data_IF_067497573052
#
_entry.id   IF_067497573052
#
_cell.length_a   1.000
_cell.length_b   1.000
_cell.length_c   1.000
_cell.angle_alpha   90.00
_cell.angle_beta   90.00
_cell.angle_gamma   90.00
#
_symmetry.space_group_name_H-M   'P 1'
#
loop_
_entity.id
_entity.type
_entity.pdbx_description
1 polymer ?
#
# COMPACT_ATOMS: atom_id res chain seq x y z
N UNK A 1 22.01 -7.13 8.58
CA UNK A 1 21.55 -6.70 7.85
C UNK A 1 21.83 -5.07 7.40
N UNK A 2 21.52 -4.28 6.21
CA UNK A 2 22.34 -3.79 5.27
C UNK A 2 20.67 -2.84 4.77
N UNK A 3 20.54 -1.96 4.43
CA UNK A 3 19.54 -0.99 3.56
C UNK A 3 19.64 -1.69 2.30
N UNK A 4 18.70 -2.05 1.62
CA UNK A 4 18.48 -2.34 0.25
C UNK A 4 19.50 -2.39 -1.15
N UNK A 5 20.14 -0.68 -0.91
CA UNK A 5 21.38 -0.39 -1.98
C UNK A 5 22.88 -0.60 -1.41
N UNK A 6 22.44 -0.67 -0.57
CA UNK A 6 24.16 -1.73 -0.05
C UNK A 6 24.37 -2.81 -0.26
N UNK A 7 23.02 -3.52 -0.22
CA UNK A 7 22.99 -4.93 -0.32
C UNK A 7 23.42 -5.26 -1.65
N UNK A 8 24.64 -6.18 -1.40
CA UNK A 8 25.26 -6.85 -2.37
C UNK A 8 24.57 -8.20 -3.36
N UNK A 9 23.86 -9.19 -2.46
CA UNK A 9 22.58 -10.07 -2.53
C UNK A 9 21.73 -9.45 -3.57
N UNK A 10 20.81 -8.52 -2.75
CA UNK A 10 19.79 -7.73 -3.45
C UNK A 10 20.01 -7.29 -4.68
N UNK A 11 20.99 -6.33 -4.57
CA UNK A 11 21.33 -5.16 -6.37
C UNK A 11 22.21 -6.75 -7.52
N UNK A 12 23.40 -6.92 -6.97
CA UNK A 12 23.90 -7.85 -7.90
C UNK A 12 23.61 -9.08 -8.23
N UNK A 13 23.36 -9.47 -6.90
CA UNK A 13 23.28 -11.54 -7.29
C UNK A 13 21.78 -11.66 -7.50
N UNK A 14 20.74 -11.08 -7.31
CA UNK A 14 19.41 -11.11 -7.83
C UNK A 14 18.86 -10.32 -8.78
N UNK A 15 18.74 -9.30 -8.76
CA UNK A 15 18.47 -8.16 -9.48
C UNK A 15 18.82 -8.19 -10.78
N UNK A 16 20.55 -8.08 -11.07
CA UNK A 16 21.29 -7.94 -12.14
C UNK A 16 21.35 -9.67 -12.62
N UNK A 17 22.15 -10.11 -11.23
CA UNK A 17 22.47 -11.50 -12.48
C UNK A 17 21.61 -12.50 -12.47
N UNK A 18 20.78 -12.92 -11.35
CA UNK A 18 19.70 -13.93 -11.21
C UNK A 18 18.12 -13.45 -12.19
N UNK A 19 17.61 -12.40 -12.21
CA UNK A 19 16.77 -11.46 -12.80
C UNK A 19 17.47 -11.09 -14.24
N UNK A 20 18.60 -10.43 -14.44
CA UNK A 20 19.03 -10.35 -15.70
C UNK A 20 18.34 -8.50 -16.19
N UNK A 21 18.46 -7.73 -14.83
CA UNK A 21 17.64 -6.92 -15.06
C UNK A 21 18.81 -5.42 -15.66
N UNK A 22 18.53 -5.45 -17.01
CA UNK A 22 19.17 -4.31 -17.26
C UNK A 22 19.30 -2.62 -17.51
N UNK A 23 17.89 -2.38 -16.63
CA UNK A 23 18.02 -0.95 -16.75
C UNK A 23 18.79 -0.56 -15.65
N UNK A 24 18.68 0.95 -15.40
CA UNK A 24 18.80 1.96 -14.42
C UNK A 24 18.47 1.49 -13.10
N UNK A 25 19.37 1.41 -11.90
CA UNK A 25 18.91 1.43 -10.93
C UNK A 25 19.29 3.24 -9.74
N UNK A 26 18.51 3.40 -9.75
CA UNK A 26 18.60 4.51 -9.08
C UNK A 26 17.85 4.10 -7.66
N UNK A 27 19.22 5.11 -6.28
CA UNK A 27 18.78 4.81 -5.31
C UNK A 27 17.64 6.05 -4.90
N UNK A 28 17.13 5.60 -3.23
CA UNK A 28 15.58 6.48 -2.68
C UNK A 28 16.97 8.16 -2.52
N UNK A 29 16.21 9.02 -1.53
CA UNK A 29 16.88 10.35 -1.80
C UNK A 29 18.09 10.02 -0.47
N UNK A 30 18.93 10.81 -0.81
CA UNK A 30 20.10 10.90 0.27
C UNK A 30 20.67 9.96 1.08
N UNK A 31 20.58 8.78 0.19
CA UNK A 31 20.52 7.43 1.32
C UNK A 31 21.98 7.42 2.02
N UNK A 32 22.88 8.26 0.67
CA UNK A 32 24.32 8.43 1.47
C UNK A 32 24.80 9.07 2.25
N UNK A 33 23.97 10.23 2.58
CA UNK A 33 23.99 11.03 3.44
C UNK A 33 24.33 10.47 5.22
N UNK A 34 24.85 11.65 5.75
CA UNK A 34 25.23 11.27 7.23
C UNK A 34 23.81 10.84 7.98
N UNK A 35 23.63 10.38 9.19
CA UNK A 35 22.32 10.04 9.69
C UNK A 35 21.91 11.40 9.97
N UNK A 36 20.32 11.85 10.20
CA UNK A 36 19.76 13.17 10.83
C UNK A 36 18.54 12.82 10.89
N UNK A 37 18.33 13.31 12.60
CA UNK A 37 17.31 12.10 12.99
C UNK A 37 15.74 13.44 12.71
N UNK A 38 16.09 14.06 12.30
CA UNK A 38 14.84 15.73 11.94
C UNK A 38 14.20 14.98 10.12
N UNK A 39 15.23 14.53 9.43
CA UNK A 39 14.72 14.12 8.58
C UNK A 39 14.51 12.50 8.35
N UNK A 40 15.07 11.52 8.90
CA UNK A 40 15.05 10.14 8.61
C UNK A 40 13.82 9.35 9.85
N UNK A 41 12.68 9.57 9.40
CA UNK A 41 11.39 9.59 9.76
C UNK A 41 11.28 7.78 10.05
N UNK A 42 12.48 7.05 9.61
CA UNK A 42 11.59 5.72 9.39
C UNK A 42 13.51 4.66 9.99
N UNK A 43 14.16 5.34 10.69
CA UNK A 43 15.46 4.95 10.55
C UNK A 43 16.28 5.50 9.67
N UNK A 44 18.14 5.10 10.32
CA UNK A 44 18.91 5.75 9.60
C UNK A 44 18.92 5.51 7.75
N UNK A 45 19.00 6.71 6.96
CA UNK A 45 19.01 6.44 5.49
C UNK A 45 20.33 5.91 5.14
N UNK A 46 21.24 5.85 5.98
CA UNK A 46 22.52 4.64 5.85
C UNK A 46 22.56 3.59 6.48
N UNK A 47 21.56 2.99 6.82
CA UNK A 47 21.25 1.91 8.25
C UNK A 47 22.22 0.55 7.49
N UNK A 48 22.73 0.54 8.99
CA UNK A 48 23.84 -0.65 8.73
C UNK A 48 25.50 -0.41 7.89
N UNK A 49 25.74 0.67 7.98
CA UNK A 49 26.72 1.53 7.47
C UNK A 49 26.73 2.71 8.05
N UNK A 50 26.62 2.94 9.19
CA UNK A 50 26.92 4.35 9.60
C UNK A 50 28.20 4.51 9.81
N UNK A 51 28.82 3.47 9.93
CA UNK A 51 30.29 3.88 10.53
C UNK A 51 31.21 4.16 8.99
N UNK A 52 30.55 3.90 7.98
CA UNK A 52 31.26 4.50 6.44
C UNK A 52 31.33 6.05 6.39
N UNK A 53 32.48 6.32 6.15
CA UNK A 53 32.14 7.89 5.22
C UNK A 53 31.10 7.92 3.68
N UNK A 54 30.67 8.99 3.84
CA UNK A 54 29.74 9.28 2.37
C UNK A 54 30.09 9.07 1.42
N UNK A 55 31.49 8.64 1.04
CA UNK A 55 32.23 8.74 0.12
C UNK A 55 32.43 7.11 -0.44
N UNK A 56 32.22 6.43 0.89
CA UNK A 56 32.48 4.84 1.44
C UNK A 56 31.31 4.31 0.78
N UNK A 57 30.52 5.02 1.44
CA UNK A 57 28.92 4.91 1.16
C UNK A 57 28.53 4.59 -0.40
N UNK A 58 29.10 5.43 -0.95
CA UNK A 58 28.86 5.97 -2.38
C UNK A 58 29.51 4.53 -3.05
N UNK A 59 30.88 4.14 -3.01
CA UNK A 59 31.75 3.42 -3.55
C UNK A 59 30.86 1.79 -3.30
N UNK A 60 30.09 1.74 -1.95
CA UNK A 60 29.32 0.34 -1.85
C UNK A 60 28.70 0.09 -3.05
N UNK A 61 27.49 1.18 -3.26
CA UNK A 61 26.40 1.57 -3.59
C UNK A 61 26.96 1.01 -5.26
N UNK A 62 27.99 1.70 -5.85
CA UNK A 62 28.42 1.49 -6.93
C UNK A 62 29.13 0.00 -7.54
N UNK A 63 29.60 -0.25 -6.29
CA UNK A 63 30.45 -1.80 -6.73
C UNK A 63 29.37 -2.78 -6.23
N UNK A 64 28.24 -2.54 -5.90
CA UNK A 64 26.82 -3.56 -5.80
C UNK A 64 26.33 -2.95 -7.44
N UNK A 65 26.06 -2.59 -8.19
CA UNK A 65 25.34 -2.25 -9.70
C UNK A 65 24.57 -1.20 -9.20
N UNK A 66 24.59 -0.05 -8.80
CA UNK A 66 23.73 0.95 -8.68
C UNK A 66 24.56 2.27 -9.79
N UNK A 67 23.58 2.80 -10.59
CA UNK A 67 23.83 3.34 -11.82
C UNK A 67 23.57 5.40 -11.21
N UNK A 68 22.45 5.28 -10.50
CA UNK A 68 22.25 6.62 -10.15
C UNK A 68 22.08 7.04 -8.83
N UNK A 69 22.04 8.02 -8.10
CA UNK A 69 21.91 8.89 -7.23
C UNK A 69 21.03 9.57 -7.00
N UNK A 70 19.44 9.06 -6.01
CA UNK A 70 18.65 9.72 -6.05
C UNK A 70 18.46 11.24 -4.82
N UNK A 71 18.19 12.35 -5.06
CA UNK A 71 18.28 13.74 -4.43
C UNK A 71 19.70 13.93 -4.12
N UNK A 72 20.56 13.52 -4.54
CA UNK A 72 21.81 14.10 -4.52
C UNK A 72 22.67 14.69 -5.57
N UNK A 73 23.01 16.21 -5.38
CA UNK A 73 23.65 16.99 -6.27
C UNK A 73 25.05 17.40 -6.32
N UNK A 74 25.78 16.82 -4.95
CA UNK A 74 27.17 17.23 -5.09
C UNK A 74 27.86 15.96 -5.32
N UNK A 75 28.82 15.91 -6.32
CA UNK A 75 29.63 15.42 -7.03
C UNK A 75 30.71 15.34 -6.39
N UNK A 76 31.15 15.49 -5.31
CA UNK A 76 32.82 15.23 -5.09
C UNK A 76 32.43 14.06 -4.06
N UNK A 77 31.49 13.81 -3.28
CA UNK A 77 31.51 12.47 -2.74
C UNK A 77 31.53 11.38 -3.58
N UNK A 78 30.79 11.45 -4.64
CA UNK A 78 31.09 10.39 -6.06
C UNK A 78 32.88 10.05 -6.72
N UNK A 79 33.19 11.50 -6.55
CA UNK A 79 34.62 11.80 -7.39
C UNK A 79 35.35 11.10 -6.13
N UNK A 80 35.64 11.18 -5.16
CA UNK A 80 35.78 10.69 -4.25
C UNK A 80 35.78 9.23 -3.87
N UNK A 81 34.62 8.58 -4.20
CA UNK A 81 34.52 7.27 -4.18
C UNK A 81 35.20 6.43 -6.18
N UNK A 82 35.25 7.21 -6.66
CA UNK A 82 35.90 6.91 -7.28
C UNK A 82 37.49 6.71 -7.42
N UNK A 83 38.34 7.55 -6.46
CA UNK A 83 39.72 7.64 -5.91
C UNK A 83 39.90 6.27 -5.11
N UNK A 84 39.02 6.40 -4.24
CA UNK A 84 38.98 5.36 -2.95
C UNK A 84 38.95 4.03 -3.84
N UNK A 85 38.27 3.85 -4.67
CA UNK A 85 37.69 2.49 -5.66
C UNK A 85 39.17 2.13 -6.62
N UNK A 86 39.61 3.18 -7.34
CA UNK A 86 40.51 2.84 -8.13
C UNK A 86 42.21 2.23 -7.13
N UNK A 87 42.06 2.99 -6.03
CA UNK A 87 43.16 2.65 -5.03
C UNK A 87 43.11 0.84 -4.41
N UNK A 88 41.31 0.84 -4.24
CA UNK A 88 40.98 -0.82 -3.87
C UNK A 88 41.09 -1.98 -5.05
N UNK A 89 40.60 -1.18 -5.95
CA UNK A 89 40.32 -2.13 -7.35
C UNK A 89 40.80 -2.47 -8.78
N UNK A 90 41.35 -1.42 -8.84
CA UNK A 90 42.61 -0.59 -10.06
C UNK A 90 41.05 -0.14 -11.00
N UNK A 91 42.08 1.03 -11.61
CA UNK A 91 41.13 2.13 -12.25
C UNK A 91 40.99 1.55 -13.39
N UNK A 92 40.90 0.91 -13.92
CA UNK A 92 40.10 -0.35 -15.21
C UNK A 92 38.77 -0.92 -14.72
N UNK A 93 39.11 -1.19 -13.40
CA UNK A 93 38.11 -2.16 -12.46
C UNK A 93 37.24 -0.83 -12.65
N UNK A 94 37.39 0.32 -11.93
CA UNK A 94 36.51 1.72 -11.86
C UNK A 94 35.80 2.19 -12.71
N UNK A 95 36.37 2.46 -14.17
CA UNK A 95 36.51 2.67 -14.84
C UNK A 95 34.91 1.97 -15.79
N UNK A 96 35.26 0.84 -16.17
CA UNK A 96 34.71 -0.07 -16.80
C UNK A 96 33.35 -0.20 -15.49
N UNK A 97 32.92 0.26 -14.87
CA UNK A 97 31.99 -0.31 -13.64
C UNK A 97 31.30 1.28 -13.70
N UNK A 98 32.20 2.51 -14.34
CA UNK A 98 31.28 3.52 -14.05
C UNK A 98 30.83 3.59 -15.96
N UNK A 99 31.18 3.03 -16.49
CA UNK A 99 31.01 3.20 -17.86
C UNK A 99 29.70 1.91 -18.79
N UNK A 100 29.42 1.11 -17.49
CA UNK A 100 27.91 0.06 -17.90
C UNK A 100 27.08 1.02 -17.13
N UNK A 101 27.32 1.85 -16.10
CA UNK A 101 26.29 3.05 -15.73
C UNK A 101 26.20 3.93 -16.80
N UNK A 102 26.95 4.25 -17.13
CA UNK A 102 26.52 5.30 -18.18
C UNK A 102 26.27 5.26 -19.71
N UNK A 103 26.28 3.64 -19.83
CA UNK A 103 25.37 2.76 -20.96
C UNK A 103 24.12 2.79 -20.71
N UNK A 104 23.48 2.26 -19.59
CA UNK A 104 22.76 2.17 -18.88
C UNK A 104 21.49 3.25 -19.16
N UNK A 105 22.09 4.24 -18.37
CA UNK A 105 21.36 6.03 -18.14
C UNK A 105 20.97 6.06 -19.68
N UNK A 106 22.05 6.41 -20.56
CA UNK A 106 21.89 6.94 -22.08
C UNK A 106 21.39 6.17 -22.83
N UNK A 107 21.17 4.43 -22.33
CA UNK A 107 20.24 3.70 -23.06
C UNK A 107 18.60 4.82 -23.04
N UNK A 108 18.05 5.14 -21.83
CA UNK A 108 16.86 5.81 -21.74
C UNK A 108 16.97 6.49 -22.54
N UNK A 109 17.84 7.21 -22.54
CA UNK A 109 17.45 8.50 -23.86
C UNK A 109 17.41 8.11 -24.95
N UNK A 110 18.67 7.48 -25.54
CA UNK A 110 18.08 6.33 -26.78
C UNK A 110 16.84 6.04 -27.26
N UNK A 111 16.01 5.11 -26.66
CA UNK A 111 15.04 4.68 -26.72
C UNK A 111 13.94 5.20 -26.62
N UNK A 112 13.25 6.85 -25.82
CA UNK A 112 12.79 8.05 -26.05
C UNK A 112 12.98 8.48 -27.23
N UNK A 113 14.34 8.28 -28.41
CA UNK A 113 14.73 9.28 -29.23
C UNK A 113 14.90 10.78 -29.04
N UNK A 114 15.58 11.05 -27.64
CA UNK A 114 15.66 12.57 -27.07
C UNK A 114 16.83 13.00 -27.94
N UNK A 115 17.66 12.16 -28.47
CA UNK A 115 19.10 12.77 -29.25
C UNK A 115 18.55 13.28 -30.64
N UNK A 116 17.26 12.65 -31.82
CA UNK A 116 16.96 13.07 -32.54
C UNK A 116 15.66 13.74 -32.69
N UNK A 117 14.69 13.96 -31.40
CA UNK A 117 13.43 14.41 -31.14
C UNK A 117 13.27 15.22 -29.80
N UNK A 118 14.02 16.22 -28.65
CA UNK A 118 14.46 16.84 -27.48
C UNK A 118 12.99 17.06 -27.40
N UNK A 119 12.30 17.65 -28.30
CA UNK A 119 10.76 18.25 -27.97
C UNK A 119 9.46 17.30 -28.09
N UNK A 120 8.50 17.88 -27.67
CA UNK A 120 7.38 17.32 -27.82
C UNK A 120 6.61 17.95 -28.80
N UNK A 121 5.32 17.95 -29.48
CA UNK A 121 4.91 17.93 -30.63
C UNK A 121 3.42 18.08 -28.80
N UNK A 122 2.58 19.60 -28.64
CA UNK A 122 2.02 19.90 -28.39
C UNK A 122 0.53 19.19 -28.83
N UNK A 123 -0.10 19.33 -29.87
CA UNK A 123 -1.15 18.95 -30.39
C UNK A 123 -1.26 17.73 -30.42
N UNK A 124 -0.11 17.20 -30.45
CA UNK A 124 0.09 15.50 -30.70
C UNK A 124 0.30 15.17 -28.82
N UNK A 125 0.77 15.65 -28.19
CA UNK A 125 0.40 15.26 -26.98
C UNK A 125 -0.50 15.88 -26.38
N UNK A 126 -1.89 16.69 -26.72
CA UNK A 126 -2.94 16.77 -26.17
C UNK A 126 -4.04 15.55 -26.81
N UNK A 127 -3.85 15.22 -27.95
CA UNK A 127 -4.35 13.89 -28.14
C UNK A 127 -3.65 12.67 -27.73
N UNK A 128 -2.63 12.47 -27.15
CA UNK A 128 -2.13 11.12 -25.93
C UNK A 128 -2.50 11.44 -24.53
N UNK A 129 -2.39 12.22 -24.12
CA UNK A 129 -2.29 12.11 -22.74
C UNK A 129 -3.88 12.38 -22.57
N UNK A 130 -4.84 11.70 -21.61
CA UNK A 130 -6.22 11.42 -21.21
C UNK A 130 -6.83 11.37 -22.74
N UNK A 131 -6.59 10.12 -23.79
CA UNK A 131 -6.94 9.68 -24.68
C UNK A 131 -7.56 8.98 -24.03
N UNK A 132 -9.37 9.12 -24.82
CA UNK A 132 -10.18 8.15 -24.35
C UNK A 132 -9.88 6.68 -23.92
N UNK A 133 -9.42 6.15 -25.31
CA UNK A 133 -8.84 4.52 -24.90
C UNK A 133 -7.92 4.25 -23.79
N UNK A 134 -6.70 5.25 -23.54
CA UNK A 134 -6.64 5.13 -21.98
C UNK A 134 -7.28 5.10 -21.03
N UNK A 135 -8.49 6.09 -21.11
CA UNK A 135 -8.90 6.39 -19.88
C UNK A 135 -10.27 5.25 -19.84
N UNK A 136 -10.48 5.04 -20.47
CA UNK A 136 -11.43 3.74 -20.80
C UNK A 136 -10.69 2.36 -19.91
N UNK A 137 -9.51 2.16 -20.58
CA UNK A 137 -8.70 1.01 -20.07
C UNK A 137 -7.84 1.02 -18.65
N UNK A 138 -7.65 1.96 -18.46
CA UNK A 138 -7.56 2.59 -16.54
C UNK A 138 -9.00 2.56 -15.90
N UNK A 139 -10.16 3.03 -16.44
CA UNK A 139 -11.52 3.01 -15.64
C UNK A 139 -11.57 1.23 -15.36
N UNK A 140 -11.32 0.53 -16.85
CA UNK A 140 -11.58 -0.95 -16.62
C UNK A 140 -10.86 -1.65 -15.79
N UNK A 141 -9.72 -1.64 -15.53
CA UNK A 141 -8.41 -1.95 -14.70
C UNK A 141 -8.93 -1.48 -13.47
N UNK A 142 -9.92 -0.69 -12.74
CA UNK A 142 -10.04 -0.12 -11.40
C UNK A 142 -11.35 -0.92 -11.57
N UNK A 143 -12.19 -1.32 -11.89
CA UNK A 143 -13.72 -2.62 -12.28
C UNK A 143 -13.00 -4.11 -12.26
N UNK A 144 -12.28 -4.24 -12.65
CA UNK A 144 -11.72 -5.35 -12.56
C UNK A 144 -10.57 -5.59 -11.41
N UNK A 145 -10.08 -4.82 -10.42
CA UNK A 145 -9.27 -4.97 -9.27
C UNK A 145 -10.65 -4.84 -8.25
N UNK A 146 -12.01 -4.82 -8.40
CA UNK A 146 -12.77 -4.60 -7.22
C UNK A 146 -13.08 -6.32 -7.25
N UNK A 147 -12.72 -7.12 -5.66
CA UNK A 147 -12.85 -8.03 -4.82
C UNK A 147 -14.48 -8.08 -4.51
N UNK A 148 -15.13 -9.32 -4.55
CA UNK A 148 -16.10 -9.41 -3.68
C UNK A 148 -15.68 -10.30 -3.12
N UNK A 149 -15.81 -10.17 -1.85
CA UNK A 149 -15.65 -11.39 -0.82
C UNK A 149 -16.74 -11.83 -0.06
N UNK A 150 -17.75 -11.15 0.15
CA UNK A 150 -19.01 -11.69 0.90
C UNK A 150 -20.61 -11.41 -0.07
N UNK A 151 -21.66 -12.27 -0.69
CA UNK A 151 -22.41 -11.71 -1.63
C UNK A 151 -23.75 -12.72 -0.63
N UNK A 152 -23.86 -12.86 0.54
CA UNK A 152 -24.95 -13.37 1.07
C UNK A 152 -26.78 -13.37 0.44
N UNK A 153 -26.97 -14.56 0.15
CA UNK A 153 -28.19 -14.12 -0.71
C UNK A 153 -28.38 -14.15 -2.29
N UNK A 154 -27.35 -13.26 -2.59
CA UNK A 154 -27.02 -12.63 -3.86
C UNK A 154 -27.66 -11.35 -3.69
N UNK A 155 -27.29 -10.97 -2.91
CA UNK A 155 -27.62 -9.53 -2.52
C UNK A 155 -27.27 -7.92 -4.02
N UNK A 156 -25.81 -8.44 -4.40
CA UNK A 156 -25.44 -7.76 -5.28
C UNK A 156 -25.69 -8.75 -6.64
N UNK A 157 -25.90 -8.33 -7.83
CA UNK A 157 -25.87 -6.28 -7.89
C UNK A 157 -27.29 -5.89 -7.56
N UNK A 158 -26.96 -5.00 -6.85
CA UNK A 158 -28.20 -4.23 -6.28
C UNK A 158 -29.41 -3.84 -7.72
N UNK A 159 -30.57 -3.82 -7.55
CA UNK A 159 -31.16 -3.52 -8.87
C UNK A 159 -31.36 -1.86 -9.30
N UNK A 160 -31.79 -1.25 -10.26
CA UNK A 160 -31.70 -0.09 -10.22
C UNK A 160 -32.77 0.59 -9.53
N UNK A 161 -32.87 1.69 -9.73
CA UNK A 161 -33.99 2.77 -8.45
C UNK A 161 -33.91 2.14 -6.97
N UNK A 162 -33.30 1.01 -6.57
CA UNK A 162 -33.11 0.87 -5.08
C UNK A 162 -32.78 1.65 -4.53
N UNK A 163 -33.37 2.82 -3.42
CA UNK A 163 -33.48 3.49 -2.52
C UNK A 163 -31.82 3.32 -1.81
N UNK A 164 -30.98 3.96 -1.74
CA UNK A 164 -29.75 3.52 -1.08
C UNK A 164 -29.49 4.43 -0.16
N UNK A 165 -29.38 4.37 1.02
CA UNK A 165 -28.28 5.32 2.28
C UNK A 165 -27.07 5.24 2.45
N UNK A 166 -26.31 6.03 2.23
CA UNK A 166 -24.73 6.51 2.68
C UNK A 166 -24.47 7.36 3.98
N UNK A 167 -24.28 6.39 4.79
CA UNK A 167 -23.67 7.08 6.24
C UNK A 167 -23.02 8.31 5.76
N UNK A 168 -22.22 9.05 6.70
CA UNK A 168 -21.95 10.48 6.49
C UNK A 168 -20.50 9.30 7.51
N UNK A 169 -19.44 9.40 7.21
CA UNK A 169 -17.89 8.62 7.55
C UNK A 169 -17.48 10.19 8.39
N UNK A 170 -17.36 10.02 9.85
CA UNK A 170 -16.11 10.75 10.73
C UNK A 170 -14.83 10.48 10.46
N UNK A 171 -13.84 11.49 10.13
CA UNK A 171 -12.55 11.01 10.54
C UNK A 171 -11.69 11.65 11.01
N UNK A 172 -11.08 11.35 11.94
CA UNK A 172 -10.52 11.98 12.65
C UNK A 172 -9.27 12.93 12.42
N UNK A 173 -9.20 14.25 12.89
CA UNK A 173 -7.59 14.68 12.85
C UNK A 173 -6.74 13.66 13.12
N UNK A 174 -5.31 13.86 12.00
CA UNK A 174 -4.45 13.39 12.65
C UNK A 174 -3.23 14.22 11.99
N UNK A 175 -1.78 13.44 12.20
CA UNK A 175 -0.41 13.61 11.46
C UNK A 175 -0.44 13.38 10.18
N UNK A 176 -0.63 14.68 9.16
CA UNK A 176 -0.10 13.77 7.78
C UNK A 176 1.24 14.29 7.47
N UNK A 177 1.55 13.04 6.68
CA UNK A 177 3.21 12.77 6.29
C UNK A 177 4.22 14.28 5.53
N UNK A 178 3.09 14.83 4.76
CA UNK A 178 3.65 15.57 4.48
C UNK A 178 2.83 17.05 4.46
N UNK A 179 1.96 16.87 5.34
CA UNK A 179 1.14 18.14 5.39
C UNK A 179 0.60 18.61 6.50
N UNK A 180 1.14 18.31 7.58
CA UNK A 180 1.10 18.48 8.73
C UNK A 180 -0.32 18.07 9.65
N UNK A 181 -1.03 18.88 10.34
CA UNK A 181 -1.87 18.31 11.09
C UNK A 181 -3.12 18.74 9.63
N UNK A 182 -4.03 17.34 9.61
CA UNK A 182 -5.30 17.34 8.86
C UNK A 182 -6.14 17.24 9.58
N UNK A 183 -6.73 18.39 9.80
CA UNK A 183 -8.02 18.39 10.29
C UNK A 183 -9.07 17.13 10.69
N UNK A 184 -9.96 17.24 11.72
CA UNK A 184 -11.13 16.30 11.67
C UNK A 184 -12.58 17.24 11.15
N UNK A 185 -12.85 15.79 10.64
CA UNK A 185 -14.08 16.23 9.70
C UNK A 185 -15.40 15.03 9.24
N UNK A 186 -16.37 15.24 9.21
CA UNK A 186 -17.42 14.54 8.53
C UNK A 186 -17.68 14.65 7.23
N UNK A 187 -17.52 13.58 6.54
CA UNK A 187 -17.67 13.07 5.13
C UNK A 187 -18.65 12.72 4.85
N UNK A 188 -19.16 13.04 3.07
CA UNK A 188 -20.17 11.94 2.35
C UNK A 188 -19.34 11.29 1.72
N UNK A 189 -19.14 10.05 1.55
CA UNK A 189 -18.28 9.68 0.80
C UNK A 189 -18.67 9.44 -0.53
N UNK A 190 -19.98 9.45 -1.03
CA UNK A 190 -20.73 9.63 -2.00
C UNK A 190 -21.45 10.87 -2.19
N UNK A 191 -21.41 11.31 -3.48
CA UNK A 191 -22.22 12.95 -3.88
C UNK A 191 -23.70 11.97 -4.10
N UNK A 192 -24.51 13.00 -4.34
CA UNK A 192 -25.84 12.44 -4.71
C UNK A 192 -26.17 12.53 -5.49
N UNK A 193 -25.44 13.23 -6.62
CA UNK A 193 -25.63 13.21 -8.30
C UNK A 193 -24.88 11.78 -8.65
N UNK A 194 -23.48 11.65 -8.04
CA UNK A 194 -23.03 10.14 -8.64
C UNK A 194 -23.84 9.29 -8.17
N UNK A 195 -24.45 8.51 -6.93
CA UNK A 195 -25.20 8.26 -6.71
C UNK A 195 -26.79 7.89 -7.24
N UNK A 196 -27.08 8.99 -7.52
CA UNK A 196 -28.43 8.75 -8.41
C UNK A 196 -28.09 8.31 -10.16
N UNK A 197 -27.32 7.78 -10.36
CA UNK A 197 -27.32 7.44 -11.84
C UNK A 197 -27.32 6.62 -11.61
N UNK A 198 -27.24 5.48 -10.57
CA UNK A 198 -28.04 4.35 -10.62
C UNK A 198 -28.99 3.90 -9.56
N UNK A 199 -29.04 4.31 -8.40
CA UNK A 199 -30.13 4.64 -7.40
C UNK A 199 -30.92 5.84 -7.27
N UNK A 200 -31.57 5.17 -6.09
CA UNK A 200 -32.44 6.60 -5.52
C UNK A 200 -31.85 6.74 -4.29
N UNK A 201 -31.43 8.11 -3.89
CA UNK A 201 -31.11 8.79 -2.65
C UNK A 201 -31.89 8.40 -1.32
N UNK A 202 -31.69 7.78 -0.32
CA UNK A 202 -32.26 7.69 0.83
C UNK A 202 -31.76 8.57 1.85
N UNK A 203 -32.28 9.28 2.85
CA UNK A 203 -31.50 10.67 3.37
C UNK A 203 -31.71 9.93 4.98
N UNK A 204 -31.93 8.42 5.04
CA UNK A 204 -32.51 8.05 6.50
C UNK A 204 -32.32 6.30 6.17
N UNK A 205 -31.54 5.64 6.86
CA UNK A 205 -32.24 3.83 6.92
C UNK A 205 -33.49 3.41 7.07
N UNK A 206 -34.35 4.30 7.36
CA UNK A 206 -35.70 4.08 7.35
C UNK A 206 -36.40 3.99 6.41
N UNK A 207 -36.16 4.96 5.41
CA UNK A 207 -36.51 5.21 3.78
C UNK A 207 -36.05 4.39 3.04
N UNK A 208 -34.16 3.62 3.38
CA UNK A 208 -33.79 2.95 2.93
C UNK A 208 -34.48 1.29 2.14
N UNK A 209 -33.66 0.94 0.96
CA UNK A 209 -34.28 -0.62 0.76
C UNK A 209 -32.92 -0.68 0.94
N UNK A 210 -31.48 -0.60 1.29
CA UNK A 210 -30.18 -1.16 1.44
C UNK A 210 -29.22 0.13 1.78
N UNK A 211 -28.13 -0.35 2.41
CA UNK A 211 -27.11 0.58 3.15
C UNK A 211 -25.93 0.65 2.01
N UNK A 212 -25.21 1.04 1.43
CA UNK A 212 -23.58 1.52 1.31
C UNK A 212 -22.40 1.56 2.66
N UNK A 213 -21.92 1.13 3.05
CA UNK A 213 -21.48 1.80 4.03
C UNK A 213 -19.64 1.80 3.58
N UNK A 214 -19.18 2.87 3.26
CA UNK A 214 -17.59 3.13 2.83
C UNK A 214 -16.94 2.97 4.09
N UNK A 215 -16.21 2.34 4.25
CA UNK A 215 -15.03 2.15 5.13
C UNK A 215 -13.57 1.72 4.80
N UNK A 216 -12.44 2.28 5.73
CA UNK A 216 -10.87 2.07 5.06
C UNK A 216 -10.69 1.05 6.21
N UNK A 217 -9.95 -0.19 5.72
CA UNK A 217 -8.90 -0.82 6.48
C UNK A 217 -8.61 -0.29 7.99
N UNK A 218 -7.80 -0.85 8.97
CA UNK A 218 -7.50 -0.27 10.28
C UNK A 218 -6.38 0.70 9.54
N UNK A 219 -6.54 2.28 10.30
CA UNK A 219 -5.23 2.82 9.98
C UNK A 219 -4.46 3.17 11.06
N UNK A 220 -3.56 2.43 11.64
CA UNK A 220 -2.48 2.88 12.38
C UNK A 220 -1.95 4.29 12.17
N UNK A 221 -1.47 4.79 13.52
CA UNK A 221 -0.19 6.12 13.35
C UNK A 221 1.00 5.60 13.41
N UNK A 222 0.87 4.20 13.16
CA UNK A 222 1.76 3.46 13.26
C UNK A 222 3.81 3.58 13.10
N UNK A 223 4.65 2.97 13.32
CA UNK A 223 5.92 3.22 13.17
C UNK A 223 6.63 3.84 14.37
N UNK A 224 6.34 5.04 14.31
CA UNK A 224 7.35 5.94 15.89
C UNK A 224 6.51 7.12 16.01
N UNK A 225 6.34 6.85 17.58
CA UNK A 225 5.76 7.71 18.64
C UNK A 225 7.08 7.98 19.86
N UNK A 226 6.92 9.36 19.89
CA UNK A 226 8.01 10.03 20.50
C UNK A 226 9.10 9.33 21.02
N UNK A 227 10.03 8.67 19.63
CA UNK A 227 11.34 7.87 19.71
C UNK A 227 10.87 6.47 20.03
N UNK A 228 9.80 5.67 20.47
CA UNK A 228 9.59 4.61 20.13
C UNK A 228 9.10 3.83 19.34
N UNK A 229 9.02 2.27 18.98
CA UNK A 229 8.45 1.74 18.13
C UNK A 229 6.71 1.33 18.46
N UNK A 230 5.93 1.67 17.20
CA UNK A 230 4.12 1.57 18.00
C UNK A 230 3.86 0.86 17.51
N UNK A 231 3.49 -0.14 17.49
CA UNK A 231 3.00 -1.41 16.74
C UNK A 231 1.50 -1.33 15.91
N UNK A 232 2.06 -1.72 14.47
CA UNK A 232 0.58 -1.55 13.76
C UNK A 232 -0.60 -2.43 13.91
N UNK A 233 -1.61 -1.91 14.07
CA UNK A 233 -2.73 -3.12 14.08
C UNK A 233 -4.04 -2.93 12.99
N UNK A 234 -3.83 -4.62 12.67
CA UNK A 234 -5.00 -4.82 11.45
C UNK A 234 -6.34 -4.88 12.06
N UNK A 235 -6.56 -4.59 13.31
CA UNK A 235 -8.37 -4.89 13.47
C UNK A 235 -8.20 -3.41 14.16
N UNK A 236 -9.94 -2.77 14.33
CA UNK A 236 -10.39 -1.49 14.86
C UNK A 236 -10.33 -1.40 15.94
N UNK A 237 -10.73 -2.30 16.78
CA UNK A 237 -10.18 -2.56 18.34
C UNK A 237 -9.23 -2.73 18.95
N UNK A 238 -9.08 -1.78 19.80
CA UNK A 238 -7.67 -2.09 20.03
C UNK A 238 -7.13 -3.47 20.64
N UNK A 239 -5.49 -3.67 20.45
CA UNK A 239 -5.24 -5.18 20.85
C UNK A 239 -4.24 -5.04 21.27
N UNK A 240 -3.61 -5.78 22.77
CA UNK A 240 -2.56 -6.28 23.09
C UNK A 240 -2.07 -7.23 22.88
N UNK A 241 -0.42 -7.39 22.28
CA UNK A 241 0.17 -8.62 21.80
C UNK A 241 0.82 -9.17 22.43
N UNK A 242 -0.17 -10.14 23.56
CA UNK A 242 0.42 -10.64 24.08
C UNK A 242 1.73 -11.82 24.21
N UNK A 243 1.29 -12.63 23.22
CA UNK A 243 1.99 -14.02 22.31
C UNK A 243 3.25 -13.72 21.09
N UNK A 244 3.10 -12.30 21.22
CA UNK A 244 4.25 -12.22 19.92
C UNK A 244 5.53 -12.49 20.52
N UNK A 245 6.47 -12.97 19.52
CA UNK A 245 7.85 -12.56 19.74
C UNK A 245 8.56 -11.63 20.21
N UNK A 246 9.39 -12.41 21.58
CA UNK A 246 10.42 -11.48 22.28
C UNK A 246 11.08 -10.65 21.61
N UNK A 247 11.61 -11.41 20.20
CA UNK A 247 12.84 -10.65 19.53
C UNK A 247 11.86 -10.50 18.04
N UNK A 248 12.15 -9.47 17.65
CA UNK A 248 11.81 -9.04 16.13
C UNK A 248 13.34 -9.23 15.06
N UNK A 249 13.00 -9.61 14.15
CA UNK A 249 14.21 -9.43 12.54
C UNK A 249 14.62 -7.97 12.66
N UNK A 250 13.81 -7.39 12.70
CA UNK A 250 13.80 -5.90 12.36
C UNK A 250 13.85 -4.94 13.91
N UNK A 251 14.71 -3.80 13.43
CA UNK A 251 15.32 -3.00 14.85
C UNK A 251 15.93 -2.21 14.36
N UNK A 252 16.34 -0.87 15.14
CA UNK A 252 17.48 0.53 14.82
C UNK A 252 18.06 0.75 16.19
N UNK A 253 19.15 0.70 16.53
CA UNK A 253 19.96 1.01 17.34
C UNK A 253 19.87 2.64 17.60
N UNK A 254 20.40 3.34 15.75
CA UNK A 254 20.28 4.58 15.74
C UNK A 254 19.47 5.47 16.28
N UNK A 255 17.93 4.93 16.19
CA UNK A 255 16.77 6.10 16.31
C UNK A 255 16.33 5.78 17.73
N UNK A 256 16.31 4.30 18.22
CA UNK A 256 15.08 3.81 18.93
C UNK A 256 15.69 3.82 20.34
N UNK A 257 17.09 3.61 19.88
CA UNK A 257 18.06 3.43 21.06
C UNK A 257 17.49 1.33 21.60
N UNK A 258 16.96 0.95 20.68
CA UNK A 258 16.22 -0.26 20.85
C UNK A 258 16.56 -1.30 19.34
N UNK A 259 17.42 -2.36 19.69
CA UNK A 259 17.91 -3.06 18.34
C UNK A 259 16.30 -4.34 18.26
N UNK A 260 15.24 -4.36 19.14
CA UNK A 260 14.04 -4.92 18.79
C UNK A 260 13.04 -4.38 18.46
N UNK A 261 12.47 -4.70 17.54
CA UNK A 261 10.88 -4.01 17.32
C UNK A 261 9.73 -4.76 17.51
N UNK A 262 10.18 -5.82 18.50
CA UNK A 262 9.03 -6.58 19.04
C UNK A 262 8.06 -6.03 19.91
N UNK A 263 6.58 -5.98 19.32
CA UNK A 263 5.71 -5.76 19.79
C UNK A 263 4.70 -6.32 21.15
N UNK A 264 5.51 -7.33 21.50
CA UNK A 264 4.70 -8.50 22.60
C UNK A 264 4.20 -6.97 23.94
N UNK A 265 3.35 -7.56 24.41
CA UNK A 265 2.94 -6.76 25.26
C UNK A 265 2.26 -5.05 25.38
N UNK A 266 2.71 -4.66 23.85
CA UNK A 266 2.25 -3.34 23.47
C UNK A 266 1.09 -3.53 22.95
N UNK A 267 0.42 -2.25 23.07
CA UNK A 267 -1.34 -1.81 22.76
C UNK A 267 -1.49 -1.25 21.95
N UNK A 268 -1.51 -1.96 20.18
CA UNK A 268 -2.25 -0.71 19.16
C UNK A 268 -3.66 -0.22 19.13
N UNK A 269 -3.53 0.98 18.67
CA UNK A 269 -4.82 1.39 18.04
C UNK A 269 -4.84 2.23 16.87
N UNK A 270 -5.83 1.94 16.88
CA UNK A 270 -6.34 2.68 14.83
C UNK A 270 -7.15 4.04 15.37
N UNK A 271 -6.51 4.29 13.70
CA UNK A 271 -7.03 6.10 13.79
C UNK A 271 -8.36 6.56 13.53
N UNK A 272 -8.78 4.87 12.83
CA UNK A 272 -10.22 4.82 12.37
C UNK A 272 -11.57 3.80 13.12
N UNK A 273 -11.32 3.59 14.22
CA UNK A 273 -12.07 2.86 14.77
C UNK A 273 -13.41 2.95 14.73
N UNK A 274 -13.99 4.44 15.00
CA UNK A 274 -14.98 4.69 14.42
C UNK A 274 -15.79 3.98 12.85
N UNK A 275 -14.97 3.66 11.66
CA UNK A 275 -15.54 2.80 10.93
C UNK A 275 -15.93 1.73 11.49
N UNK A 276 -16.02 0.94 12.39
CA UNK A 276 -16.14 -0.36 12.78
C UNK A 276 -18.05 -0.05 12.91
N UNK A 277 -17.91 0.87 14.15
CA UNK A 277 -18.89 1.46 14.96
C UNK A 277 -19.98 2.27 13.88
N UNK A 278 -19.71 2.78 12.49
CA UNK A 278 -19.98 2.88 11.39
C UNK A 278 -20.91 1.78 10.77
N UNK A 279 -20.24 0.51 10.53
CA UNK A 279 -20.88 -0.68 9.86
C UNK A 279 -22.03 -1.19 11.39
N UNK A 280 -21.63 -1.50 11.94
CA UNK A 280 -22.63 -1.87 13.45
C UNK A 280 -24.01 -1.16 13.17
N UNK A 281 -23.52 0.31 13.77
CA UNK A 281 -24.82 0.87 14.05
C UNK A 281 -25.40 1.13 12.85
N UNK A 282 -25.25 1.57 11.67
CA UNK A 282 -25.84 1.01 10.25
C UNK A 282 -26.62 0.19 10.44
N UNK A 283 -25.62 -0.91 10.40
CA UNK A 283 -26.72 -2.50 10.72
C UNK A 283 -28.12 -2.38 11.60
N UNK A 284 -27.63 -2.12 12.64
CA UNK A 284 -29.07 -2.19 13.61
C UNK A 284 -29.87 -1.31 13.20
N UNK A 285 -29.51 0.33 12.29
CA UNK A 285 -30.50 0.92 11.91
C UNK A 285 -31.10 0.29 10.76
N UNK A 286 -30.33 -0.62 10.25
CA UNK A 286 -31.27 -0.97 8.56
C UNK A 286 -31.84 -2.00 9.11
N UNK A 287 -31.71 -2.76 10.44
CA UNK A 287 -32.28 -4.00 10.68
C UNK A 287 -32.32 -5.37 9.99
N UNK A 288 -33.43 -6.36 9.41
CA UNK A 288 -33.12 -6.83 8.37
C UNK A 288 -32.94 -6.63 6.78
N UNK A 289 -32.65 -5.18 6.31
CA UNK A 289 -32.60 -4.60 5.11
C UNK A 289 -30.87 -4.65 5.18
N UNK A 290 -30.37 -5.15 3.99
CA UNK A 290 -29.20 -5.39 3.17
C UNK A 290 -28.03 -4.58 3.50
N UNK A 291 -27.22 -4.22 4.35
CA UNK A 291 -25.88 -3.61 4.61
C UNK A 291 -24.44 -4.27 3.55
N UNK A 292 -24.87 -3.12 2.83
CA UNK A 292 -22.85 -3.64 1.91
C UNK A 292 -21.58 -2.74 2.70
N UNK A 293 -20.62 -3.10 2.54
CA UNK A 293 -19.15 -2.64 3.04
C UNK A 293 -18.89 -2.47 2.12
N UNK A 294 -17.90 -1.64 1.25
CA UNK A 294 -17.47 -0.80 0.94
C UNK A 294 -15.85 -0.48 1.25
N UNK A 295 -14.81 -1.51 1.13
CA UNK A 295 -13.69 -1.37 2.18
C UNK A 295 -12.62 -0.99 1.33
N UNK A 296 -12.07 -0.02 1.52
CA UNK A 296 -10.61 0.94 1.02
C UNK A 296 -9.55 -0.34 1.36
N UNK A 297 -8.57 -0.63 1.54
CA UNK A 297 -7.79 -1.45 1.89
C UNK A 297 -6.56 -1.41 1.57
N UNK A 298 -5.92 -0.53 2.45
CA UNK A 298 -4.40 0.16 2.86
C UNK A 298 -3.34 -1.25 3.26
N UNK A 299 -4.28 -1.89 4.19
CA UNK A 299 -3.31 -3.22 4.95
C UNK A 299 -4.35 -4.23 4.92
N UNK A 300 -3.95 -6.04 4.91
CA UNK A 300 -4.55 -6.51 5.20
C UNK A 300 -5.69 -6.35 6.61
N UNK A 301 -6.96 -6.98 6.61
CA UNK A 301 -7.50 -6.31 7.39
C UNK A 301 -8.16 -7.51 8.35
N UNK A 302 -8.57 -7.83 9.30
CA UNK A 302 -9.39 -8.79 10.28
C UNK A 302 -10.80 -8.43 10.63
N UNK A 303 -10.97 -9.35 9.30
CA UNK A 303 -12.97 -8.93 9.00
C UNK A 303 -13.77 -9.66 9.79
N UNK A 304 -14.05 -10.37 10.63
CA UNK A 304 -14.03 -10.65 11.99
C UNK A 304 -15.03 -9.21 12.83
N UNK A 305 -14.19 -8.68 12.85
CA UNK A 305 -14.81 -7.23 13.37
C UNK A 305 -16.20 -6.81 13.11
N UNK A 306 -16.15 -6.73 11.67
CA UNK A 306 -16.88 -6.42 10.86
C UNK A 306 -17.87 -7.08 9.65
N UNK A 307 -17.69 -8.17 9.33
CA UNK A 307 -17.94 -9.24 8.14
C UNK A 307 -19.75 -9.63 8.87
N UNK A 308 -19.65 -10.45 9.72
CA UNK A 308 -21.37 -10.05 10.72
C UNK A 308 -22.19 -9.51 10.50
N UNK A 309 -21.62 -8.23 10.16
CA UNK A 309 -22.96 -7.18 10.24
C UNK A 309 -22.68 -6.68 8.98
N UNK A 310 -22.34 -7.33 7.95
CA UNK A 310 -22.50 -6.96 6.25
C UNK A 310 -22.79 -8.10 5.50
N UNK A 311 -23.96 -7.77 4.56
CA UNK A 311 -24.40 -8.81 3.89
C UNK A 311 -24.17 -9.19 2.03
N UNK A 312 -23.29 -8.34 2.20
CA UNK A 312 -22.40 -8.36 0.88
C UNK A 312 -20.70 -7.23 1.53
N UNK A 313 -19.71 -7.80 0.95
CA UNK A 313 -18.79 -6.75 1.33
C UNK A 313 -17.69 -6.45 -0.04
N UNK A 314 -17.84 -5.78 -0.57
CA UNK A 314 -17.10 -5.39 -1.86
C UNK A 314 -15.26 -4.58 -1.09
N UNK A 315 -14.59 -5.34 -1.47
CA UNK A 315 -13.25 -4.46 -1.39
C UNK A 315 -12.28 -4.18 -2.25
N UNK A 316 -11.62 -2.78 -1.94
CA UNK A 316 -10.83 -1.85 -3.23
C UNK A 316 -9.33 -1.17 -2.75
N UNK A 317 -8.79 -1.12 -3.25
CA UNK A 317 -7.10 -0.75 -3.57
C UNK A 317 -7.08 1.02 -3.39
N UNK A 318 -8.36 1.53 -3.74
CA UNK A 318 -7.80 3.05 -4.24
C UNK A 318 -8.75 2.92 -5.69
N UNK A 319 -9.65 2.49 -5.92
CA UNK A 319 -10.18 2.80 -7.12
C UNK A 319 -11.39 4.28 -6.92
N UNK A 320 -11.97 4.82 -7.59
CA UNK A 320 -12.74 5.81 -7.81
C UNK A 320 -13.98 5.18 -6.94
N UNK A 321 -15.32 6.06 -6.26
CA UNK A 321 -16.25 5.92 -5.86
C UNK A 321 -16.98 5.54 -7.20
N UNK A 322 -17.02 5.98 -8.29
CA UNK A 322 -17.47 5.83 -9.33
C UNK A 322 -17.85 4.07 -9.62
N UNK A 323 -16.57 3.54 -9.72
CA UNK A 323 -16.22 2.24 -9.66
C UNK A 323 -16.90 1.33 -9.39
N UNK A 324 -16.82 1.93 -7.74
CA UNK A 324 -17.70 1.24 -6.58
C UNK A 324 -18.85 0.82 -7.00
N UNK A 325 -19.78 2.38 -7.21
CA UNK A 325 -21.18 2.30 -7.34
C UNK A 325 -21.63 1.50 -9.02
N UNK A 326 -20.76 1.61 -9.83
CA UNK A 326 -20.64 0.66 -10.98
C UNK A 326 -20.64 -0.33 -10.73
N UNK A 327 -19.64 -1.15 -10.14
CA UNK A 327 -20.34 -2.19 -9.75
C UNK A 327 -21.32 -2.64 -8.50
N UNK A 328 -21.31 -1.84 -7.82
CA UNK A 328 -22.30 -2.51 -6.95
C UNK A 328 -23.90 -2.48 -8.05
N UNK A 329 -24.02 -1.92 -8.66
CA UNK A 329 -24.80 -2.07 -9.68
C UNK A 329 -24.73 -2.76 -10.89
N UNK A 330 -23.60 -3.50 -11.07
CA UNK A 330 -23.39 -4.61 -11.99
C UNK A 330 -23.53 -4.24 -13.64
N UNK A 331 -22.77 -2.77 -13.63
CA UNK A 331 -22.09 -2.16 -14.64
C UNK A 331 -21.26 -3.43 -15.62
N UNK A 332 -20.23 -4.35 -14.34
CA UNK A 332 -19.02 -4.83 -14.29
C UNK A 332 -19.44 -6.03 -13.23
N UNK A 333 -18.77 -7.43 -14.23
CA UNK A 333 -18.80 -8.37 -13.08
C UNK A 333 -17.33 -8.88 -12.05
N UNK A 334 -17.53 -8.93 -10.88
CA UNK A 334 -16.77 -9.09 -9.79
C UNK A 334 -15.43 -10.03 -10.83
N UNK A 335 -13.93 -9.47 -10.92
CA UNK A 335 -13.36 -9.92 -11.35
C UNK A 335 -11.95 -10.27 -10.29
N UNK A 336 -11.51 -9.21 -9.46
CA UNK A 336 -11.21 -9.34 -8.56
C UNK A 336 -10.28 -10.00 -7.15
N UNK A 337 -9.68 -10.35 -7.30
CA UNK A 337 -8.91 -11.12 -6.20
C UNK A 337 -7.83 -11.05 -5.53
N UNK A 338 -8.15 -11.48 -4.37
CA UNK A 338 -7.22 -11.09 -3.11
C UNK A 338 -5.84 -11.15 -3.03
N UNK A 339 -4.77 -9.89 -3.45
CA UNK A 339 -3.44 -10.06 -3.57
C UNK A 339 -2.52 -10.46 -1.75
N UNK A 340 -3.40 -10.70 -0.87
CA UNK A 340 -2.99 -11.01 0.48
C UNK A 340 -3.82 -12.18 1.14
N UNK A 341 -3.32 -12.51 2.04
CA UNK A 341 -4.18 -13.22 3.19
C UNK A 341 -4.80 -12.34 4.26
N UNK A 342 -6.11 -12.34 4.60
CA UNK A 342 -7.02 -11.69 5.17
C UNK A 342 -6.96 -12.41 6.93
N UNK A 343 -6.14 -11.73 7.87
CA UNK A 343 -5.82 -12.90 9.12
C UNK A 343 -7.22 -13.33 9.53
N UNK A 344 -7.66 -14.44 10.25
CA UNK A 344 -8.23 -14.56 10.95
C UNK A 344 -8.57 -13.74 12.16
N UNK A 345 -7.63 -13.27 12.99
CA UNK A 345 -7.89 -12.71 14.33
C UNK A 345 -6.16 -11.86 14.47
N UNK A 346 -5.70 -11.20 15.08
CA UNK A 346 -4.96 -10.60 15.41
C UNK A 346 -3.88 -11.51 16.58
N UNK A 347 -4.32 -12.43 17.30
CA UNK A 347 -3.81 -14.25 17.62
C UNK A 347 -2.63 -14.33 16.52
N UNK A 348 -3.66 -14.77 15.30
CA UNK A 348 -2.46 -15.34 14.15
C UNK A 348 -1.49 -14.44 13.55
N UNK A 349 -1.52 -13.54 13.56
CA UNK A 349 -0.47 -12.31 12.88
C UNK A 349 0.87 -12.23 14.07
N UNK A 350 0.62 -12.11 15.63
CA UNK A 350 1.35 -12.62 16.48
C UNK A 350 2.18 -13.62 16.15
N UNK A 351 1.76 -14.37 15.48
CA UNK A 351 2.33 -16.54 15.46
C UNK A 351 3.23 -15.84 14.08
N UNK A 352 2.36 -15.41 13.01
CA UNK A 352 3.15 -15.11 12.07
C UNK A 352 4.38 -14.88 11.77
N UNK A 353 5.35 -15.65 11.12
CA UNK A 353 6.82 -14.98 10.90
C UNK A 353 6.75 -13.79 10.00
N UNK A 354 7.89 -13.14 10.09
CA UNK A 354 8.22 -11.92 9.71
C UNK A 354 8.98 -11.97 7.74
N UNK A 355 9.22 -13.24 8.25
CA UNK A 355 10.32 -13.86 6.80
C UNK A 355 9.55 -14.71 5.80
N UNK A 356 8.25 -14.79 6.67
CA UNK A 356 7.83 -16.23 5.82
C UNK A 356 6.68 -15.90 5.34
N UNK A 357 6.26 -16.21 3.64
CA UNK A 357 4.59 -15.80 2.95
C UNK A 357 4.27 -16.98 3.33
N UNK A 358 2.36 -16.82 3.05
CA UNK A 358 1.57 -17.61 3.07
C UNK A 358 1.90 -18.19 4.51
N UNK A 359 1.94 -17.93 6.08
CA UNK A 359 1.70 -18.95 7.09
C UNK A 359 0.59 -18.26 8.05
N UNK A 360 -0.15 -17.57 7.54
CA UNK A 360 -1.26 -16.87 8.17
C UNK A 360 -2.59 -17.92 7.79
N UNK A 361 -3.28 -18.27 9.15
CA UNK A 361 -4.48 -18.56 8.85
C UNK A 361 -5.48 -17.40 8.72
N UNK A 362 -5.92 -17.48 7.41
CA UNK A 362 -7.14 -17.09 6.93
C UNK A 362 -8.20 -16.98 7.40
N UNK A 363 -9.40 -15.52 7.30
CA UNK A 363 -9.97 -15.45 7.66
C UNK A 363 -11.21 -16.59 7.15
N UNK A 364 -12.11 -17.20 8.09
CA UNK A 364 -13.62 -18.00 6.85
C UNK A 364 -14.58 -17.62 7.76
N UNK A 365 -15.66 -17.03 6.69
CA UNK A 365 -16.92 -16.38 7.07
C UNK A 365 -17.75 -18.01 7.19
N UNK A 366 -18.88 -17.48 7.58
CA UNK A 366 -20.22 -17.95 8.14
C UNK A 366 -20.80 -18.95 6.84
N UNK A 367 -20.54 -18.40 5.63
CA UNK A 367 -20.02 -19.42 4.43
C UNK A 367 -19.54 -20.41 4.11
N UNK A 368 -18.53 -20.54 4.90
CA UNK A 368 -17.64 -21.18 4.28
C UNK A 368 -16.48 -20.53 3.52
N UNK A 369 -16.43 -19.57 3.07
CA UNK A 369 -15.40 -18.67 1.94
C UNK A 369 -13.93 -18.14 3.16
N UNK A 370 -13.03 -18.69 2.68
CA UNK A 370 -11.87 -18.60 2.71
C UNK A 370 -11.14 -17.71 2.32
N UNK A 371 -11.10 -16.01 3.20
CA UNK A 371 -10.43 -15.23 2.76
C UNK A 371 -9.20 -15.09 2.74
N UNK A 372 -8.52 -16.28 1.79
CA UNK A 372 -7.12 -16.11 1.30
C UNK A 372 -6.57 -15.77 0.19
N UNK A 373 -5.17 -15.66 -0.05
CA UNK A 373 -4.61 -15.10 -1.39
C UNK A 373 -5.34 -15.85 -2.42
N UNK A 374 -5.45 -14.94 -3.41
CA UNK A 374 -6.09 -15.49 -4.93
C UNK A 374 -8.06 -15.35 -4.82
N UNK A 375 -8.17 -15.49 -3.27
CA UNK A 375 -10.05 -15.20 -3.48
C UNK A 375 -10.76 -13.82 -3.47
N UNK A 376 -11.89 -14.43 -4.51
CA UNK A 376 -12.75 -13.89 -4.92
C UNK A 376 -13.88 -14.53 -5.37
N UNK A 377 -15.10 -13.83 -5.16
CA UNK A 377 -16.34 -14.25 -5.77
C UNK A 377 -16.66 -13.56 -7.24
N UNK A 378 -17.87 -14.41 -8.15
CA UNK A 378 -18.74 -13.46 -9.11
C UNK A 378 -19.93 -13.08 -8.20
N UNK A 379 -21.08 -12.78 -8.51
CA UNK A 379 -22.68 -12.46 -7.84
C UNK A 379 -23.27 -13.06 -8.52
N UNK A 380 -22.82 -14.54 -8.44
CA UNK A 380 -23.47 -16.22 -7.91
C UNK A 380 -23.12 -16.33 -7.04
N UNK A 381 -21.72 -16.23 -6.21
CA UNK A 381 -21.13 -16.38 -5.13
C UNK A 381 -20.42 -18.05 -5.56
N UNK A 382 -20.16 -17.98 -6.88
CA UNK A 382 -18.98 -18.82 -7.18
C UNK A 382 -17.64 -18.31 -6.67
N UNK A 383 -16.77 -19.07 -6.46
CA UNK A 383 -15.25 -18.93 -6.86
C UNK A 383 -14.37 -18.21 -7.68
N UNK A 384 -14.14 -17.34 -8.27
CA UNK A 384 -13.11 -16.62 -9.26
C UNK A 384 -11.92 -18.42 -9.21
N UNK A 385 -11.99 -18.78 -10.57
CA UNK A 385 -11.57 -19.72 -11.05
C UNK A 385 -9.69 -18.98 -11.26
#
# INVERSE_FOLDING_TARGET
>A
NVGNSYSEYMIKDLLREKYGYEGVVCTDWDITGDPDPDLDAFGSRCYGVEDLSVAQRHLRIIMNGVDQFGGNQDKEPVMEAYRIGCDLYGEETMRRRMEESAVRILMNIFRTGLFENPYLEEEESKKTVGAEEYVKAGYQAQLDSIVLLKNKGGILPLKEKTRVYVPKRHIRGRKGFFRGMLPEQEIRPVSRELLEKHFIWADSPQEADAALVFIESPLTDGGFENGTYVPISLQYRPYTAEHARETSIAGSTWRENDRNRSYQGKTGHTANEEDLDLVINTKKAMGEKPVIVCLTMHNPTVCSEFEPYADAILAEFGVSTKAMLDMAAGVSVPKGRLPVQLPRDMEIVEKHREDVAFDLEAYIDEEGNCYDYGFGLDFQGEKLS
#
